data_IF_520792364688
#
_entry.id   IF_520792364688
#
_cell.length_a   1.000
_cell.length_b   1.000
_cell.length_c   1.000
_cell.angle_alpha   90.00
_cell.angle_beta   90.00
_cell.angle_gamma   90.00
#
_symmetry.space_group_name_H-M   'P 1'
#
loop_
_entity.id
_entity.type
_entity.pdbx_description
1 polymer ?
#
# COMPACT_ATOMS: atom_id res chain seq x y z
N UNK A 1 4.91 25.65 19.02
CA UNK A 1 4.27 24.13 18.74
C UNK A 1 4.65 23.97 20.66
N UNK A 2 4.19 23.65 21.59
CA UNK A 2 4.56 23.03 22.78
C UNK A 2 3.87 21.77 23.10
N UNK A 3 4.82 20.54 22.10
CA UNK A 3 4.36 19.12 22.35
C UNK A 3 3.71 18.97 23.77
N UNK A 4 2.84 18.75 24.11
CA UNK A 4 2.24 17.66 25.44
C UNK A 4 2.84 16.76 25.24
N UNK A 5 3.48 16.27 26.61
CA UNK A 5 4.19 14.98 26.70
C UNK A 5 3.63 13.52 26.57
N UNK A 6 2.53 13.58 26.11
CA UNK A 6 1.74 12.22 26.13
C UNK A 6 1.43 12.06 24.41
N UNK A 7 1.67 12.77 23.62
CA UNK A 7 1.31 11.91 22.14
C UNK A 7 2.48 11.29 21.44
N UNK A 8 1.78 10.10 21.66
CA UNK A 8 3.28 8.92 20.70
C UNK A 8 2.81 9.02 19.36
N UNK A 9 3.93 9.28 18.32
CA UNK A 9 4.32 9.47 17.06
C UNK A 9 4.02 8.40 16.74
N UNK A 10 3.08 7.83 15.60
CA UNK A 10 2.88 7.09 14.48
C UNK A 10 3.70 7.43 13.40
N UNK A 11 4.54 5.76 13.40
CA UNK A 11 5.50 6.02 11.76
C UNK A 11 4.47 5.33 11.21
N UNK A 12 4.75 6.18 10.00
CA UNK A 12 3.54 5.61 8.36
C UNK A 12 5.12 4.92 7.36
N UNK A 13 4.45 3.94 6.99
CA UNK A 13 5.47 2.88 5.75
C UNK A 13 4.47 3.03 4.79
N UNK A 14 4.80 3.76 4.03
CA UNK A 14 3.76 3.43 2.10
C UNK A 14 4.21 2.51 1.55
N UNK A 15 3.13 1.71 1.14
CA UNK A 15 3.63 0.72 0.03
C UNK A 15 2.76 0.39 -1.03
N UNK A 16 3.19 1.35 -2.12
CA UNK A 16 2.46 1.39 -3.32
C UNK A 16 3.41 0.28 -4.60
N UNK A 17 2.25 0.21 -5.47
CA UNK A 17 2.77 0.07 -6.65
C UNK A 17 4.51 -1.10 -6.91
N UNK A 18 4.41 -1.86 -6.46
CA UNK A 18 5.29 -2.38 -6.30
C UNK A 18 5.06 -3.33 -7.60
N UNK A 19 4.22 -3.86 -8.11
CA UNK A 19 4.17 -4.66 -9.44
C UNK A 19 5.19 -6.13 -9.14
N UNK A 20 4.52 -6.48 -8.41
CA UNK A 20 4.72 -8.29 -8.56
C UNK A 20 4.94 -8.69 -9.31
N UNK A 21 5.58 -9.26 -9.75
CA UNK A 21 5.34 -10.16 -11.10
C UNK A 21 6.28 -9.29 -12.21
N UNK A 22 6.17 -8.32 -12.36
CA UNK A 22 6.96 -7.57 -13.27
C UNK A 22 8.38 -8.39 -13.57
N UNK A 23 8.99 -7.96 -14.74
CA UNK A 23 10.40 -8.66 -15.27
C UNK A 23 10.76 -8.06 -16.19
N UNK A 24 11.67 -6.85 -15.16
CA UNK A 24 12.65 -6.11 -16.37
C UNK A 24 13.92 -6.24 -16.08
N UNK A 25 14.54 -6.68 -16.99
CA UNK A 25 15.94 -7.32 -17.81
C UNK A 25 16.63 -6.26 -18.64
N UNK A 26 16.79 -4.98 -18.58
CA UNK A 26 17.42 -3.92 -19.60
C UNK A 26 18.55 -3.87 -19.06
N UNK A 27 19.68 -3.42 -19.73
CA UNK A 27 21.06 -2.34 -19.13
C UNK A 27 20.87 -1.45 -17.88
N UNK A 28 19.60 -0.64 -17.95
CA UNK A 28 19.80 0.40 -17.47
C UNK A 28 18.90 -0.06 -16.06
N UNK A 29 17.82 -1.21 -16.10
CA UNK A 29 16.93 -1.46 -15.08
C UNK A 29 16.87 -2.84 -15.05
N UNK A 30 16.80 -3.62 -13.60
CA UNK A 30 16.58 -4.93 -13.60
C UNK A 30 15.28 -4.58 -12.20
N UNK A 31 14.34 -5.82 -12.51
CA UNK A 31 13.31 -6.08 -11.76
C UNK A 31 12.61 -7.63 -12.00
N UNK A 32 12.55 -8.04 -10.54
CA UNK A 32 11.86 -9.41 -9.96
C UNK A 32 11.72 -9.31 -8.76
N UNK A 33 11.68 -10.34 -8.24
CA UNK A 33 10.88 -10.99 -6.83
C UNK A 33 11.89 -11.05 -6.00
N UNK A 34 13.28 -11.32 -6.60
CA UNK A 34 14.84 -11.01 -5.58
C UNK A 34 15.04 -9.44 -5.57
N UNK A 35 15.02 -8.90 -6.62
CA UNK A 35 15.10 -7.48 -6.55
C UNK A 35 14.10 -6.23 -5.53
N UNK A 36 12.76 -7.28 -5.42
CA UNK A 36 11.80 -6.64 -5.18
C UNK A 36 12.03 -6.63 -3.40
N UNK A 37 12.24 -8.34 -2.72
CA UNK A 37 12.83 -8.50 -1.78
C UNK A 37 13.16 -7.73 -0.98
N UNK A 38 14.41 -7.60 -1.81
CA UNK A 38 15.69 -7.16 -1.46
C UNK A 38 15.55 -5.16 -0.83
N UNK A 39 14.63 -4.80 -2.16
CA UNK A 39 14.11 -3.29 -2.15
C UNK A 39 13.23 -3.31 -0.15
N UNK A 40 12.39 -4.23 -0.37
CA UNK A 40 11.45 -4.40 0.89
C UNK A 40 12.68 -4.59 2.29
N UNK A 41 13.33 -5.28 2.36
CA UNK A 41 14.07 -5.65 3.16
C UNK A 41 14.73 -4.61 3.50
N UNK A 42 15.61 -3.51 2.58
CA UNK A 42 16.42 -2.03 2.66
C UNK A 42 14.98 -1.16 3.16
N UNK A 43 14.27 -1.06 2.82
CA UNK A 43 12.91 -0.27 3.49
C UNK A 43 12.73 -0.63 4.38
N UNK A 44 12.87 -1.84 4.87
CA UNK A 44 12.46 -1.89 6.42
C UNK A 44 13.77 -1.73 7.54
N UNK A 45 14.89 -1.89 6.88
CA UNK A 45 15.94 -1.59 7.62
C UNK A 45 16.09 0.05 7.92
N UNK A 46 15.78 0.69 6.77
CA UNK A 46 15.90 2.38 7.07
C UNK A 46 14.86 2.58 7.84
N UNK A 47 13.48 2.39 7.39
CA UNK A 47 12.39 2.35 8.82
C UNK A 47 12.85 2.63 10.08
N UNK A 48 13.24 0.75 10.46
CA UNK A 48 13.40 0.93 11.77
C UNK A 48 14.53 2.24 12.07
N UNK A 49 15.51 2.45 11.44
CA UNK A 49 16.84 3.32 11.95
C UNK A 49 16.11 4.38 12.12
N UNK A 50 15.37 4.86 11.40
CA UNK A 50 14.63 6.42 11.38
C UNK A 50 13.72 6.52 12.87
N UNK A 51 12.66 5.40 12.63
CA UNK A 51 11.36 5.38 13.79
C UNK A 51 12.12 5.16 15.19
N UNK A 52 13.55 4.29 14.96
CA UNK A 52 13.41 4.19 16.68
C UNK A 52 14.76 5.72 16.65
N UNK A 53 15.45 6.54 15.84
CA UNK A 53 15.66 7.95 16.46
C UNK A 53 14.49 8.88 16.87
N UNK A 54 13.19 8.59 16.17
CA UNK A 54 12.35 9.13 16.87
C UNK A 54 11.51 8.46 18.15
N UNK A 55 11.63 7.80 18.02
CA UNK A 55 10.83 7.20 19.46
C UNK A 55 9.55 6.13 19.08
N UNK A 56 10.05 6.06 18.11
CA UNK A 56 8.41 5.67 17.44
C UNK A 56 8.03 4.11 17.65
N UNK A 57 7.16 3.61 18.38
CA UNK A 57 6.78 2.33 18.54
C UNK A 57 5.75 1.55 18.31
N UNK A 58 4.72 2.14 17.34
CA UNK A 58 3.20 1.44 16.56
C UNK A 58 3.74 2.37 14.96
N UNK A 59 3.03 1.40 14.29
CA UNK A 59 3.00 2.10 12.56
C UNK A 59 1.93 1.72 12.10
N UNK A 60 2.20 2.55 10.79
CA UNK A 60 0.86 2.04 9.93
C UNK A 60 1.79 1.65 8.39
N UNK A 61 1.22 0.67 8.35
CA UNK A 61 1.63 0.05 6.76
C UNK A 61 0.74 0.63 5.83
N UNK A 62 0.60 1.58 4.91
CA UNK A 62 -0.43 1.73 4.07
C UNK A 62 -0.20 1.26 2.80
N UNK A 63 -1.31 0.28 2.33
CA UNK A 63 -0.83 -0.61 1.02
C UNK A 63 -1.65 0.58 0.12
N UNK A 64 -1.28 1.09 -0.70
CA UNK A 64 -2.21 1.77 -1.27
C UNK A 64 -2.53 1.40 -2.63
N UNK A 65 -2.37 0.30 -3.21
CA UNK A 65 -2.89 -0.79 -4.54
C UNK A 65 -1.58 -1.20 -5.29
N UNK A 66 -1.49 -1.52 -6.32
CA UNK A 66 -0.76 -2.39 -7.59
C UNK A 66 0.07 -2.75 -6.83
N UNK A 67 -0.04 -3.88 -5.86
CA UNK A 67 1.18 -4.73 -5.49
C UNK A 67 1.38 -5.79 -6.53
N UNK A 68 0.83 -6.13 -7.27
CA UNK A 68 0.56 -7.20 -8.46
C UNK A 68 0.77 -5.93 -9.82
N UNK A 69 1.51 -6.74 -11.02
CA UNK A 69 1.71 -6.51 -12.02
C UNK A 69 0.54 -6.65 -12.84
N UNK A 70 -0.15 -5.70 -13.71
CA UNK A 70 -1.42 -6.42 -15.14
C UNK A 70 -0.59 -7.43 -15.66
N UNK A 71 -1.88 -8.24 -16.31
CA UNK A 71 -1.54 -9.00 -17.23
C UNK A 71 -2.54 -8.97 -18.56
N UNK A 72 -3.20 -8.17 -19.02
CA UNK A 72 -4.53 -7.41 -19.37
C UNK A 72 -3.58 -7.07 -21.09
N UNK A 73 -2.49 -7.30 -20.89
CA UNK A 73 -1.87 -6.96 -22.37
C UNK A 73 -0.67 -8.14 -22.51
N UNK A 74 -0.22 -8.17 -23.36
CA UNK A 74 0.64 -9.29 -24.58
C UNK A 74 2.14 -8.96 -23.65
N UNK A 75 2.14 -7.80 -24.17
CA UNK A 75 3.49 -7.73 -23.66
C UNK A 75 4.10 -7.56 -22.01
N UNK A 76 2.74 -7.32 -21.08
CA UNK A 76 2.54 -7.56 -19.68
C UNK A 76 2.58 -8.86 -19.37
N UNK A 77 2.35 -10.28 -20.27
CA UNK A 77 2.22 -11.33 -19.76
C UNK A 77 3.33 -12.07 -20.14
N UNK A 78 4.33 -11.29 -21.57
CA UNK A 78 5.45 -11.78 -21.73
C UNK A 78 6.66 -11.39 -21.08
N UNK A 79 6.38 -10.13 -20.24
CA UNK A 79 7.06 -9.80 -19.11
C UNK A 79 6.51 -10.44 -17.49
N UNK A 80 6.45 -10.90 -17.50
CA UNK A 80 6.22 -11.59 -16.25
C UNK A 80 6.92 -13.20 -15.59
N UNK A 81 6.97 -12.90 -14.57
CA UNK A 81 7.83 -13.62 -13.90
C UNK A 81 7.69 -14.77 -13.49
N UNK A 82 6.32 -15.40 -13.61
CA UNK A 82 5.54 -16.19 -13.00
C UNK A 82 4.05 -15.93 -13.63
N UNK A 83 3.35 -17.49 -13.37
CA UNK A 83 1.94 -17.07 -13.20
C UNK A 83 1.18 -16.32 -12.09
N UNK A 84 0.06 -15.74 -12.29
CA UNK A 84 -0.44 -14.74 -11.20
C UNK A 84 -0.78 -15.75 -9.72
N UNK A 85 -0.97 -16.58 -10.03
CA UNK A 85 -1.51 -17.72 -8.73
C UNK A 85 -0.39 -17.87 -8.03
N UNK A 86 1.01 -18.00 -8.82
CA UNK A 86 2.05 -18.21 -7.77
C UNK A 86 2.88 -16.95 -7.75
N UNK A 87 2.75 -16.07 -8.54
CA UNK A 87 3.21 -14.60 -8.12
C UNK A 87 2.34 -14.31 -6.75
N UNK A 88 1.18 -14.21 -6.68
CA UNK A 88 0.46 -13.80 -5.54
C UNK A 88 0.92 -14.77 -4.70
N UNK A 89 1.47 -15.81 -4.01
CA UNK A 89 1.77 -16.54 -3.22
C UNK A 89 3.09 -15.89 -2.36
N UNK A 90 4.25 -15.44 -3.48
CA UNK A 90 5.38 -15.21 -3.93
C UNK A 90 5.15 -13.64 -3.16
N UNK A 91 4.58 -12.82 -3.68
CA UNK A 91 3.96 -12.01 -2.65
C UNK A 91 4.05 -11.76 -1.81
N UNK A 92 2.97 -12.75 -1.08
CA UNK A 92 2.61 -12.88 0.53
C UNK A 92 3.76 -13.48 1.15
N UNK A 93 4.89 -14.44 0.68
CA UNK A 93 6.07 -14.46 1.26
C UNK A 93 6.70 -13.19 1.49
N UNK A 94 6.96 -12.50 0.67
CA UNK A 94 7.92 -11.19 0.31
C UNK A 94 7.24 -10.14 1.72
N UNK A 95 5.82 -10.09 1.47
CA UNK A 95 5.13 -9.36 2.59
C UNK A 95 5.01 -9.94 4.33
N UNK A 96 4.98 -11.18 3.95
CA UNK A 96 5.19 -11.35 5.45
C UNK A 96 6.39 -11.53 5.71
N UNK A 97 7.36 -11.54 5.20
CA UNK A 97 8.77 -11.51 5.90
C UNK A 97 9.20 -9.92 6.21
N UNK A 98 8.50 -9.03 5.73
CA UNK A 98 8.67 -7.85 5.56
C UNK A 98 8.00 -7.01 6.99
N UNK A 99 6.87 -7.66 7.02
CA UNK A 99 6.12 -7.76 8.01
C UNK A 99 6.56 -7.92 9.39
N UNK A 100 7.13 -9.24 9.35
CA UNK A 100 7.79 -9.76 10.50
C UNK A 100 9.09 -9.27 11.30
N UNK A 101 9.45 -8.64 10.13
CA UNK A 101 11.07 -7.62 10.30
C UNK A 101 10.89 -6.74 11.00
N UNK A 102 9.45 -5.84 10.71
CA UNK A 102 9.48 -4.79 11.64
C UNK A 102 9.02 -5.06 12.72
N UNK A 103 8.02 -6.28 13.07
CA UNK A 103 6.98 -6.53 14.32
C UNK A 103 8.24 -6.92 15.14
N UNK A 104 9.34 -7.34 14.98
CA UNK A 104 10.24 -7.16 16.32
C UNK A 104 10.54 -5.83 17.17
N UNK A 105 9.94 -4.82 16.86
CA UNK A 105 10.47 -3.38 17.00
C UNK A 105 9.56 -2.99 17.19
N UNK A 106 8.18 -2.57 16.82
CA UNK A 106 7.15 -2.05 16.61
C UNK A 106 5.87 -2.75 16.54
N UNK A 107 4.55 -2.24 16.93
CA UNK A 107 3.52 -2.33 16.86
C UNK A 107 2.73 -2.23 15.38
N UNK A 108 2.56 -2.94 14.86
CA UNK A 108 1.76 -2.84 12.78
C UNK A 108 0.45 -2.52 12.79
N UNK A 109 -0.16 -1.31 12.71
CA UNK A 109 -1.35 -1.59 11.74
C UNK A 109 -1.04 -1.49 10.36
N UNK A 110 -2.21 -2.41 9.39
CA UNK A 110 -2.15 -2.68 8.04
C UNK A 110 -2.97 -2.44 7.73
N UNK A 111 -3.52 -1.36 7.03
CA UNK A 111 -4.28 -1.05 5.69
C UNK A 111 -4.04 -0.87 4.69
N UNK A 112 -5.23 -0.90 3.69
CA UNK A 112 -5.41 -1.47 1.96
C UNK A 112 -6.33 -0.47 1.51
N UNK A 113 -6.03 -0.13 -0.03
CA UNK A 113 -6.84 -0.26 -0.98
C UNK A 113 -6.30 -0.54 -1.95
N UNK A 114 -7.29 -1.35 -2.97
CA UNK A 114 -6.91 -2.07 -4.27
C UNK A 114 -6.24 -0.70 -5.15
N UNK A 115 -5.77 -1.49 -6.05
CA UNK A 115 -5.27 -0.16 -7.26
C UNK A 115 -5.61 -1.32 -8.49
N UNK A 116 -5.53 -0.30 -9.43
CA UNK A 116 -5.87 -0.77 -11.16
C UNK A 116 -5.50 -2.23 -11.58
N UNK A 117 -4.13 -1.95 -11.66
CA UNK A 117 -3.50 -3.07 -12.49
C UNK A 117 -3.89 -4.25 -11.44
N UNK A 118 -3.79 -4.55 -10.28
CA UNK A 118 -4.04 -5.46 -9.88
C UNK A 118 -5.32 -6.78 -9.40
N UNK A 119 -6.38 -5.76 -10.59
CA UNK A 119 -7.56 -6.60 -10.96
C UNK A 119 -7.51 -8.02 -11.27
N UNK A 120 -8.35 -8.94 -10.71
CA UNK A 120 -8.56 -10.41 -11.43
C UNK A 120 -9.24 -10.12 -13.11
N UNK A 121 -10.15 -9.67 -12.73
CA UNK A 121 -10.87 -9.29 -14.65
C UNK A 121 -10.44 -7.79 -14.94
N UNK A 122 -9.45 -7.94 -15.95
CA UNK A 122 -9.41 -6.68 -16.66
C UNK A 122 -10.20 -6.41 -17.77
N UNK A 123 -11.67 -6.74 -18.04
CA UNK A 123 -12.12 -6.52 -18.89
C UNK A 123 -13.15 -5.56 -18.15
N UNK A 124 -13.45 -6.02 -17.29
CA UNK A 124 -14.55 -5.04 -16.25
C UNK A 124 -13.91 -3.75 -15.89
N UNK A 125 -14.66 -2.84 -16.55
CA UNK A 125 -14.13 -1.49 -15.88
C UNK A 125 -14.39 -1.19 -14.69
N UNK A 126 -13.54 -0.33 -13.86
CA UNK A 126 -13.80 0.12 -12.43
C UNK A 126 -14.81 0.53 -12.35
N UNK A 127 -15.43 0.02 -10.97
CA UNK A 127 -16.50 0.55 -10.35
C UNK A 127 -16.54 -0.34 -8.60
N UNK A 128 -16.89 0.40 -7.94
CA UNK A 128 -17.37 0.03 -6.23
C UNK A 128 -17.23 -1.47 -6.22
N UNK A 129 -18.43 -2.11 -7.08
CA UNK A 129 -18.58 -3.19 -6.75
C UNK A 129 -17.64 -4.29 -7.01
N UNK A 130 -16.78 -3.87 -7.99
CA UNK A 130 -15.34 -5.27 -8.18
C UNK A 130 -13.96 -4.25 -7.21
N UNK A 131 -14.42 -3.50 -6.96
CA UNK A 131 -12.37 -2.88 -6.10
C UNK A 131 -12.08 -4.46 -5.13
N UNK A 132 -13.16 -5.06 -4.81
CA UNK A 132 -12.79 -6.12 -3.80
C UNK A 132 -11.80 -7.57 -4.56
N UNK A 133 -12.47 -7.34 -6.36
CA UNK A 133 -12.11 -8.32 -7.16
C UNK A 133 -10.89 -7.78 -7.45
N UNK A 134 -9.32 -7.89 -6.49
CA UNK A 134 -8.35 -7.98 -6.69
C UNK A 134 -7.19 -8.95 -6.00
N UNK A 135 -5.93 -9.04 -6.77
CA UNK A 135 -5.44 -9.59 -5.68
C UNK A 135 -4.12 -9.22 -4.52
N UNK A 136 -4.72 -7.81 -4.71
CA UNK A 136 -4.19 -6.56 -3.73
C UNK A 136 -5.13 -6.91 -2.55
N UNK A 137 -6.39 -7.15 -2.71
CA UNK A 137 -7.78 -7.67 -1.76
C UNK A 137 -7.10 -9.24 -1.37
N UNK A 138 -6.90 -9.92 -2.21
CA UNK A 138 -6.37 -12.00 -1.86
C UNK A 138 -5.29 -11.14 -1.09
N UNK A 139 -4.60 -10.32 -1.38
CA UNK A 139 -2.64 -11.06 -0.15
C UNK A 139 -3.24 -10.07 1.02
N UNK A 140 -3.94 -9.00 1.31
CA UNK A 140 -4.03 -8.33 2.28
C UNK A 140 -5.36 -9.29 3.23
N UNK A 141 -5.92 -10.10 2.08
CA UNK A 141 -6.85 -11.54 3.39
C UNK A 141 -5.97 -12.42 3.51
N UNK A 142 -5.34 -12.72 2.97
CA UNK A 142 -4.11 -14.23 2.77
C UNK A 142 -3.16 -13.46 4.32
N UNK A 143 -3.03 -12.29 4.37
CA UNK A 143 -1.64 -11.88 5.55
C UNK A 143 -2.59 -11.59 6.78
N UNK A 144 -3.79 -11.37 6.77
CA UNK A 144 -4.52 -10.93 7.51
C UNK A 144 -4.75 -12.33 8.72
N UNK A 145 -4.73 -13.58 7.93
CA UNK A 145 -5.09 -15.21 7.87
C UNK A 145 -3.68 -15.53 8.54
N UNK A 146 -2.29 -15.34 8.19
CA UNK A 146 -1.78 -15.72 8.19
C UNK A 146 -0.71 -14.99 9.91
N UNK A 147 -1.16 -14.09 10.12
CA UNK A 147 -0.96 -13.13 11.56
C UNK A 147 -2.31 -13.31 12.40
N UNK A 148 -2.94 -14.12 11.35
CA UNK A 148 -4.19 -14.06 13.11
C UNK A 148 -4.38 -14.12 14.49
N UNK A 149 -3.13 -15.07 14.84
CA UNK A 149 -2.76 -15.33 16.19
C UNK A 149 -1.37 -14.39 16.54
N UNK A 150 -1.00 -13.31 15.58
CA UNK A 150 0.60 -12.53 15.94
C UNK A 150 -0.15 -11.58 17.16
N UNK A 151 1.29 -11.66 17.92
CA UNK A 151 0.77 -10.35 18.81
C UNK A 151 1.77 -8.82 18.45
N UNK A 152 1.05 -7.99 18.45
CA UNK A 152 1.15 -6.13 17.61
C UNK A 152 1.21 -6.39 16.36
N UNK A 153 0.05 -7.15 15.30
CA UNK A 153 0.17 -7.21 14.01
C UNK A 153 -1.71 -6.81 14.17
N UNK A 154 -1.96 -5.89 13.38
CA UNK A 154 -3.46 -4.90 13.13
C UNK A 154 -3.87 -4.69 12.23
N UNK A 155 -5.07 -5.33 11.61
CA UNK A 155 -5.52 -5.03 10.38
C UNK A 155 -7.26 -4.20 10.35
N UNK A 156 -6.99 -3.06 9.33
CA UNK A 156 -8.25 -2.30 9.45
C UNK A 156 -8.83 -2.93 7.62
N UNK A 157 -9.98 -3.05 7.91
CA UNK A 157 -10.62 -3.90 6.85
C UNK A 157 -11.00 -2.78 6.09
N UNK A 158 -11.57 -2.77 4.73
CA UNK A 158 -12.25 -2.31 4.06
C UNK A 158 -12.24 -1.80 2.33
N UNK A 159 -12.85 -2.85 1.91
CA UNK A 159 -12.89 -3.20 0.51
C UNK A 159 -13.78 -2.01 0.10
N UNK A 160 -13.01 -0.93 -0.42
CA UNK A 160 -12.93 0.44 -0.73
C UNK A 160 -11.97 0.70 -1.52
N UNK A 161 -11.96 1.81 -2.73
CA UNK A 161 -10.90 2.48 -3.19
C UNK A 161 -10.77 3.62 -2.48
N UNK A 162 -11.24 4.22 -1.60
CA UNK A 162 -10.68 5.08 -0.76
C UNK A 162 -10.97 4.85 1.45
N UNK A 163 -10.20 4.72 1.86
CA UNK A 163 -10.40 4.63 3.08
C UNK A 163 -9.62 5.53 4.19
N UNK A 164 -10.61 5.84 4.79
CA UNK A 164 -10.07 7.22 5.86
C UNK A 164 -9.71 6.84 6.94
N UNK A 165 -8.43 7.19 7.93
CA UNK A 165 -8.42 6.38 9.19
C UNK A 165 -7.84 7.34 9.51
N UNK A 166 -8.32 7.77 11.07
CA UNK A 166 -7.58 8.88 12.02
C UNK A 166 -6.67 8.01 13.14
N UNK A 167 -5.39 8.72 13.09
CA UNK A 167 -4.55 8.31 13.71
C UNK A 167 -4.44 10.00 14.74
N UNK A 168 -4.57 9.47 16.28
CA UNK A 168 -4.31 10.32 16.87
C UNK A 168 -4.84 11.90 16.51
N UNK A 169 -6.26 12.27 16.09
CA UNK A 169 -7.16 13.36 16.24
C UNK A 169 -6.54 13.63 14.41
N UNK A 170 -5.72 13.29 13.70
CA UNK A 170 -4.84 13.38 12.54
C UNK A 170 -5.89 12.59 11.25
N UNK A 171 -6.48 13.18 10.37
CA UNK A 171 -7.42 12.25 9.61
C UNK A 171 -6.89 12.11 8.42
N UNK A 172 -6.33 10.79 7.99
CA UNK A 172 -5.67 10.54 6.83
C UNK A 172 -6.32 9.27 5.88
N UNK A 173 -6.55 10.06 4.41
CA UNK A 173 -7.24 9.24 2.93
C UNK A 173 -6.18 8.81 2.41
N UNK A 174 -6.31 7.42 2.52
CA UNK A 174 -5.78 6.43 1.86
C UNK A 174 -6.46 6.07 0.17
N UNK A 175 -6.03 6.41 -1.03
CA UNK A 175 -6.62 5.90 -2.11
C UNK A 175 -5.24 5.50 -3.02
N UNK A 176 -5.49 4.38 -4.15
CA UNK A 176 -4.91 4.57 -4.81
C UNK A 176 -4.40 5.49 -6.26
N UNK A 177 -5.02 6.41 -6.32
CA UNK A 177 -5.52 7.35 -7.45
C UNK A 177 -6.22 7.13 -8.57
N UNK A 178 -5.95 6.18 -9.08
CA UNK A 178 -6.90 5.90 -10.47
C UNK A 178 -8.07 6.80 -10.42
N UNK A 179 -8.42 7.46 -11.50
CA UNK A 179 -9.49 7.97 -11.37
C UNK A 179 -9.87 9.23 -10.83
N UNK A 180 -9.12 9.17 -9.64
CA UNK A 180 -9.17 10.37 -8.76
C UNK A 180 -8.35 11.79 -9.24
N UNK A 181 -7.06 11.07 -9.95
CA UNK A 181 -5.83 12.26 -9.97
C UNK A 181 -5.88 12.36 -11.50
N UNK A 182 -6.36 13.40 -12.19
CA UNK A 182 -5.97 13.59 -13.29
C UNK A 182 -5.69 14.68 -13.35
N UNK A 183 -4.40 14.88 -14.18
CA UNK A 183 -3.94 16.16 -14.54
C UNK A 183 -2.76 17.01 -13.61
N UNK A 184 -3.33 18.17 -12.88
CA UNK A 184 -2.62 18.69 -11.39
C UNK A 184 -3.34 17.86 -10.66
N UNK A 185 -1.83 17.54 -9.93
CA UNK A 185 -2.61 16.71 -8.60
C UNK A 185 -2.85 17.16 -7.29
N UNK A 186 -2.35 18.51 -7.20
CA UNK A 186 -2.82 19.42 -6.22
C UNK A 186 -4.25 19.96 -6.27
N UNK A 187 -4.85 20.42 -7.56
CA UNK A 187 -6.41 20.18 -7.84
C UNK A 187 -6.72 19.05 -8.17
N UNK A 188 -6.50 18.03 -7.87
CA UNK A 188 -7.21 16.51 -7.51
C UNK A 188 -7.31 16.43 -6.00
N UNK A 189 -7.04 16.81 -5.03
CA UNK A 189 -6.31 16.48 -4.10
C UNK A 189 -6.80 17.57 -3.19
N UNK A 190 -7.16 18.40 -3.51
CA UNK A 190 -7.95 19.82 -3.46
C UNK A 190 -9.47 19.50 -3.18
N UNK A 191 -10.06 18.74 -4.71
CA UNK A 191 -11.31 18.05 -5.08
C UNK A 191 -11.76 17.35 -4.36
N UNK A 192 -10.80 16.43 -3.91
CA UNK A 192 -11.09 14.83 -2.70
C UNK A 192 -11.30 15.31 -1.51
N UNK A 193 -10.66 16.24 -0.90
CA UNK A 193 -10.17 17.07 0.20
C UNK A 193 -11.92 17.98 0.59
N UNK A 194 -12.19 18.76 -1.06
CA UNK A 194 -13.70 19.50 -0.91
C UNK A 194 -14.80 18.49 -1.18
N UNK A 195 -14.90 17.55 -1.39
CA UNK A 195 -15.80 16.28 -1.70
C UNK A 195 -16.10 15.68 0.27
N UNK A 196 -14.85 15.07 0.76
CA UNK A 196 -14.94 15.41 2.37
C UNK A 196 -15.30 15.69 3.12
N UNK A 197 -15.21 17.09 3.44
CA UNK A 197 -15.55 18.56 3.75
C UNK A 197 -17.30 18.41 3.80
N UNK A 198 -17.17 18.37 2.67
CA UNK A 198 -18.59 18.56 2.01
C UNK A 198 -19.71 17.57 3.14
N UNK A 199 -19.10 16.71 3.69
CA UNK A 199 -19.94 15.35 4.26
C UNK A 199 -19.00 15.84 5.84
N UNK A 200 -18.54 16.79 6.01
CA UNK A 200 -18.51 17.01 7.40
C UNK A 200 -16.84 16.41 8.01
N UNK A 201 -15.82 15.38 7.47
CA UNK A 201 -14.94 15.00 7.55
C UNK A 201 -13.74 16.01 6.36
N UNK A 202 -12.77 16.38 7.48
CA UNK A 202 -11.87 17.12 7.53
C UNK A 202 -10.40 16.36 7.19
N UNK A 203 -10.51 16.12 5.89
CA UNK A 203 -9.15 15.41 6.01
C UNK A 203 -7.90 16.06 5.55
N UNK A 204 -6.82 15.83 6.53
CA UNK A 204 -5.35 16.79 6.77
C UNK A 204 -4.49 16.31 6.17
N UNK A 205 -4.32 14.29 5.69
CA UNK A 205 -3.02 13.81 4.67
C UNK A 205 -3.96 13.27 3.42
N UNK A 206 -3.45 13.08 2.73
CA UNK A 206 -3.32 12.24 1.81
C UNK A 206 -2.71 11.28 1.26
N UNK A 207 -2.73 10.36 1.09
CA UNK A 207 -1.64 9.20 0.97
C UNK A 207 -1.88 8.54 -0.33
N UNK A 208 -1.33 8.03 -1.31
CA UNK A 208 -1.90 7.76 -2.90
C UNK A 208 -0.71 6.86 -3.99
N UNK A 209 -1.01 6.24 -4.74
CA UNK A 209 0.08 5.52 -5.39
C UNK A 209 -0.28 6.38 -6.81
N UNK A 210 -0.20 5.41 -7.77
CA UNK A 210 -0.89 5.18 -9.42
C UNK A 210 0.71 6.31 -10.22
N UNK A 211 0.76 7.11 -9.47
CA UNK A 211 1.69 8.34 -10.88
C UNK A 211 3.32 7.94 -10.85
N UNK A 212 3.15 7.19 -10.20
CA UNK A 212 5.15 6.57 -10.17
C UNK A 212 5.68 7.66 -10.43
N UNK A 213 5.55 8.78 -9.27
CA UNK A 213 6.86 9.96 -9.59
C UNK A 213 6.63 10.39 -8.02
N UNK A 214 7.53 10.75 -7.85
CA UNK A 214 7.80 11.49 -6.01
C UNK A 214 7.23 12.94 -6.41
N UNK A 215 6.43 13.36 -5.55
CA UNK A 215 6.02 14.91 -5.49
C UNK A 215 6.15 16.20 -4.46
#
# INVERSE_FOLDING_TARGET
>A
YHKTKDESSVGIVHLSDIHFNELIDIQSNKYDFNIASKRLFLLAERAKTYFHALGVTEILIAMTGDLMNSDRRLDEMLNAASNRTKATFLAVDILQQFILDLNKDFNITIAYVSGNESRVNPEIGWNDNIVSDSYDTMIFYILKKVFEKSKGIYFIEGDCSELTICINGVNILMMHGHGCINGSVEKSIEQVKGRYASHGVIIDYVIFGHIHSAI
#
